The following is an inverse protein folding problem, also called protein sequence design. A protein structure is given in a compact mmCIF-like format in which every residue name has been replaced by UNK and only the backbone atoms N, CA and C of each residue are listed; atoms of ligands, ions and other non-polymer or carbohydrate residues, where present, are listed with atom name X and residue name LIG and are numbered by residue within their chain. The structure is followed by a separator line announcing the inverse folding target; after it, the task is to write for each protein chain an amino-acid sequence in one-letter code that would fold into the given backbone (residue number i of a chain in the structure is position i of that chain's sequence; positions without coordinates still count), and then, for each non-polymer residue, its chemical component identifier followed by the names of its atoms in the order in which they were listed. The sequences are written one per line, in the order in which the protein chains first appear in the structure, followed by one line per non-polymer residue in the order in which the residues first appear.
data_IF_423954835148
#
_entry.id   IF_423954835148
#
_cell.length_a   1.000
_cell.length_b   1.000
_cell.length_c   1.000
_cell.angle_alpha   90.00
_cell.angle_beta   90.00
_cell.angle_gamma   90.00
#
_symmetry.space_group_name_H-M   'P 1'
#
loop_
_entity.id
_entity.type
_entity.pdbx_description
1 polymer ?
#
# COMPACT_ATOMS: atom_id res chain seq x y z
N UNK A 1 4.29 8.76 11.82
CA UNK A 1 5.29 8.19 10.69
C UNK A 1 4.10 7.75 9.90
N UNK A 2 4.27 7.68 8.47
CA UNK A 2 3.93 7.58 7.48
C UNK A 2 3.91 6.11 6.46
N UNK A 3 3.30 5.43 5.96
CA UNK A 3 3.82 4.28 5.70
C UNK A 3 2.74 4.20 4.21
N UNK A 4 3.34 3.09 3.13
CA UNK A 4 2.45 2.84 2.08
C UNK A 4 2.01 1.03 2.51
N UNK A 5 0.86 0.95 1.21
CA UNK A 5 0.83 -0.10 1.20
C UNK A 5 1.12 -0.96 0.35
N UNK A 6 2.23 -2.46 0.60
CA UNK A 6 2.40 -2.96 -0.10
C UNK A 6 1.89 -4.24 -0.74
N UNK A 7 1.13 -4.68 -2.09
CA UNK A 7 -0.14 -5.46 -2.35
C UNK A 7 0.55 -7.29 -2.32
N UNK A 8 2.07 -7.01 -3.06
CA UNK A 8 2.55 -7.98 -2.98
C UNK A 8 4.32 -7.52 -3.14
N UNK A 9 5.03 -8.81 -2.07
CA UNK A 9 6.41 -8.50 -1.83
C UNK A 9 7.23 -9.83 -2.37
N UNK A 10 8.36 -9.28 -3.10
CA UNK A 10 8.76 -9.92 -4.24
C UNK A 10 10.17 -9.21 -4.90
N UNK A 11 10.20 -9.68 -6.19
CA UNK A 11 11.58 -8.79 -7.15
C UNK A 11 10.98 -7.70 -7.85
N UNK A 12 9.42 -7.78 -8.20
CA UNK A 12 9.17 -6.89 -8.52
C UNK A 12 7.88 -6.41 -7.29
N UNK A 13 8.35 -5.40 -6.47
CA UNK A 13 6.85 -5.38 -5.09
C UNK A 13 6.02 -4.54 -6.03
N UNK A 14 4.66 -4.35 -5.58
CA UNK A 14 3.57 -3.99 -6.11
C UNK A 14 2.98 -2.97 -4.87
N UNK A 15 3.04 -1.41 -5.31
CA UNK A 15 2.52 -1.14 -3.98
C UNK A 15 0.65 -0.34 -4.36
N UNK A 16 0.34 -0.33 -3.80
CA UNK A 16 -0.75 1.07 -3.90
C UNK A 16 -0.75 2.25 -4.17
N UNK A 17 -0.95 2.41 -4.89
CA UNK A 17 -1.23 4.14 -5.96
C UNK A 17 -2.44 4.89 -5.77
N UNK A 18 -3.42 4.25 -5.79
CA UNK A 18 -4.82 5.14 -5.39
C UNK A 18 -6.02 4.12 -5.00
N UNK A 19 -6.86 4.47 -4.15
CA UNK A 19 -8.50 3.88 -4.23
C UNK A 19 -9.44 5.30 -4.29
N UNK A 20 -9.98 4.28 -5.38
CA UNK A 20 -11.20 5.57 -5.93
C UNK A 20 -12.53 4.86 -6.31
N UNK A 21 -13.48 4.74 -5.81
CA UNK A 21 -14.55 4.56 -5.65
C UNK A 21 -14.85 2.77 -5.20
N UNK A 22 -14.10 1.96 -5.25
CA UNK A 22 -13.25 0.85 -4.74
C UNK A 22 -12.61 0.02 -5.80
N UNK A 23 -12.40 0.55 -7.03
CA UNK A 23 -11.10 0.43 -8.13
C UNK A 23 -9.68 1.17 -7.30
N UNK A 24 -8.96 -0.02 -7.11
CA UNK A 24 -7.73 -0.01 -6.68
C UNK A 24 -6.45 -0.16 -7.78
N UNK A 25 -5.84 1.38 -7.47
CA UNK A 25 -5.11 1.69 -8.68
C UNK A 25 -3.60 1.31 -7.94
N UNK A 26 -2.44 0.22 -8.53
CA UNK A 26 -1.50 -0.65 -8.36
C UNK A 26 0.11 0.38 -9.09
N UNK A 27 1.29 0.65 -8.15
CA UNK A 27 2.23 0.80 -9.23
C UNK A 27 3.45 -0.47 -8.61
N UNK A 28 4.37 -0.19 -9.25
CA UNK A 28 5.54 -1.07 -9.46
C UNK A 28 6.95 0.30 -8.74
N UNK A 29 6.01 1.14 -9.14
CA UNK A 29 7.52 2.64 -8.68
C UNK A 29 7.06 2.67 -6.89
N UNK A 30 7.85 2.93 -6.00
CA UNK A 30 7.48 3.34 -4.73
C UNK A 30 7.33 4.44 -4.49
N UNK A 31 7.73 5.30 -5.63
CA UNK A 31 7.99 7.22 -5.32
C UNK A 31 6.44 7.05 -6.01
N UNK A 32 5.66 6.76 -6.14
CA UNK A 32 4.13 6.77 -6.99
C UNK A 32 3.28 5.85 -5.71
N UNK A 33 3.49 5.35 -4.65
CA UNK A 33 2.91 4.75 -3.94
C UNK A 33 2.19 5.62 -3.32
N UNK A 34 1.14 5.17 -2.97
CA UNK A 34 0.04 6.05 -1.90
C UNK A 34 0.61 6.02 -0.87
N UNK A 35 0.80 7.36 0.01
CA UNK A 35 1.68 7.45 1.20
C UNK A 35 0.73 7.93 2.04
N UNK A 36 0.47 6.95 3.65
CA UNK A 36 -0.72 7.48 4.28
C UNK A 36 -0.05 7.55 5.49
N UNK A 37 -0.39 8.38 6.31
CA UNK A 37 -0.61 8.02 8.22
C UNK A 37 -0.70 6.36 8.56
N UNK A 38 0.25 6.06 9.04
CA UNK A 38 0.08 4.68 9.45
C UNK A 38 -1.51 4.58 10.33
N UNK A 39 -2.04 5.09 11.00
CA UNK A 39 -3.48 5.05 11.52
C UNK A 39 -4.71 4.87 9.89
N UNK A 40 -4.11 5.62 9.10
CA UNK A 40 -4.67 5.54 8.17
C UNK A 40 -4.79 3.99 7.52
N UNK A 41 -3.53 3.86 6.76
CA UNK A 41 -3.53 2.58 6.27
C UNK A 41 -3.49 1.18 6.94
N UNK A 42 -3.31 1.40 8.46
CA UNK A 42 -4.00 0.20 9.39
C UNK A 42 -5.57 0.12 9.15
N UNK A 43 -6.52 1.28 9.36
CA UNK A 43 -8.06 1.03 8.47
C UNK A 43 -8.16 0.72 7.53
N UNK A 44 -7.01 0.79 6.28
CA UNK A 44 -7.63 0.95 5.04
C UNK A 44 -6.87 -0.56 5.07
N UNK A 45 -6.09 -1.07 5.55
CA UNK A 45 -5.03 -2.35 5.07
C UNK A 45 -6.82 -3.87 5.41
N UNK A 46 -7.19 -3.70 5.78
CA UNK A 46 -8.33 -5.01 5.67
C UNK A 46 -9.16 -4.96 4.58
N UNK A 47 -9.61 -3.80 4.02
CA UNK A 47 -10.20 -3.60 2.71
C UNK A 47 -9.34 -3.65 2.05
N UNK A 48 -8.33 -3.66 1.66
CA UNK A 48 -7.15 -4.14 0.93
C UNK A 48 -7.29 -5.87 0.45
N UNK A 49 -6.96 -6.12 1.87
CA UNK A 49 -6.69 -7.53 1.63
C UNK A 49 -7.87 -8.63 1.60
N UNK A 50 -8.82 -8.05 1.16
CA UNK A 50 -9.96 -8.76 0.09
C UNK A 50 -9.57 -8.91 -0.91
N UNK A 51 -8.87 -8.58 -1.19
CA UNK A 51 -8.38 -8.63 -3.20
C UNK A 51 -6.88 -8.69 -2.97
N UNK A 52 -6.55 -8.61 -1.56
CA UNK A 52 -5.17 -8.88 -2.23
C UNK A 52 -4.32 -9.28 -0.86
N UNK A 53 -4.61 -10.92 -0.58
CA UNK A 53 -4.31 -10.87 1.11
C UNK A 53 -3.14 -11.08 1.46
N UNK A 54 -1.87 -10.86 0.56
CA UNK A 54 -1.04 -10.42 0.91
C UNK A 54 -0.55 -9.33 0.96
N UNK A 55 -1.40 -8.01 0.75
CA UNK A 55 -1.18 -7.09 1.52
C UNK A 55 -0.71 -6.68 2.68
N UNK A 56 0.37 -5.78 2.76
CA UNK A 56 0.97 -5.47 4.24
C UNK A 56 1.55 -3.88 3.89
N UNK A 57 1.77 -3.48 5.49
CA UNK A 57 2.35 -2.07 5.37
C UNK A 57 3.79 -2.30 5.25
N UNK A 58 4.08 -1.26 4.25
CA UNK A 58 5.75 -1.10 3.99
C UNK A 58 5.85 0.20 4.60
N UNK A 59 7.29 0.26 5.88
CA UNK A 59 7.63 1.40 6.48
C UNK A 59 8.92 1.71 5.79
N UNK A 60 8.34 2.78 5.09
CA UNK A 60 9.75 3.29 4.54
C UNK A 60 10.80 3.79 6.24
N UNK A 61 11.78 3.01 6.36
CA UNK A 61 12.56 3.94 6.92
C UNK A 61 13.33 4.95 6.19
N UNK A 62 12.76 6.55 6.23
CA UNK A 62 13.57 7.78 5.83
C UNK A 62 14.56 7.52 7.41
N UNK A 63 16.08 7.08 7.02
CA UNK A 63 17.14 7.51 7.95
C UNK A 63 17.93 8.85 7.74
#
# INVERSE_FOLDING_TARGET
MNVQILLSSGTHPVFLKSISKGDIVTTFDPKHALTLPSSTARMLLPMVKRRWPMAQLSYSLDV
#
